data_IF_677858586534
#
_entry.id   IF_677858586534
#
_cell.length_a   1.000
_cell.length_b   1.000
_cell.length_c   1.000
_cell.angle_alpha   90.00
_cell.angle_beta   90.00
_cell.angle_gamma   90.00
#
_symmetry.space_group_name_H-M   'P 1'
#
loop_
_entity.id
_entity.type
_entity.pdbx_description
1 polymer ?
#
# COMPACT_ATOMS: atom_id res chain seq x y z
N UNK A 1 13.43 -10.21 29.88
CA UNK A 1 13.32 -9.00 29.54
C UNK A 1 11.96 -8.78 28.80
N UNK A 2 10.98 -7.96 29.03
CA UNK A 2 9.85 -7.57 28.59
C UNK A 2 10.35 -6.84 27.25
N UNK A 3 10.27 -7.49 25.77
CA UNK A 3 10.54 -6.73 24.49
C UNK A 3 9.45 -5.78 24.42
N UNK A 4 10.18 -4.44 24.10
CA UNK A 4 9.28 -3.04 24.21
C UNK A 4 8.99 -3.44 23.17
N UNK A 5 7.76 -3.78 23.23
CA UNK A 5 6.76 -3.91 21.46
C UNK A 5 6.88 -2.45 20.96
N UNK A 6 7.56 -2.40 19.71
CA UNK A 6 6.75 -1.11 19.34
C UNK A 6 5.41 -0.21 19.11
N UNK A 7 5.86 0.87 19.43
CA UNK A 7 4.17 1.32 18.97
C UNK A 7 4.45 2.99 18.66
N UNK A 8 3.05 3.46 18.26
CA UNK A 8 3.74 4.37 17.01
C UNK A 8 3.93 5.42 18.01
N UNK A 9 4.76 6.91 17.55
CA UNK A 9 5.13 8.27 18.30
C UNK A 9 4.26 8.87 19.21
N UNK A 10 3.26 8.95 17.94
CA UNK A 10 1.89 9.68 18.34
C UNK A 10 0.90 9.72 17.58
N UNK A 11 -0.66 10.61 17.74
CA UNK A 11 -1.50 10.28 16.51
C UNK A 11 -1.25 10.81 15.22
N UNK A 12 -0.21 11.67 14.81
CA UNK A 12 0.07 12.13 13.70
C UNK A 12 1.17 10.41 12.77
N UNK A 13 1.87 10.60 13.70
CA UNK A 13 2.48 9.03 12.99
C UNK A 13 1.70 7.81 12.97
N UNK A 14 0.64 7.23 13.92
CA UNK A 14 -0.56 6.67 13.32
C UNK A 14 -1.41 6.62 12.26
N UNK A 15 -1.63 7.75 12.01
CA UNK A 15 -2.37 8.71 10.79
C UNK A 15 -1.69 8.20 9.29
N UNK A 16 -0.61 8.81 9.56
CA UNK A 16 0.28 8.67 8.71
C UNK A 16 0.62 7.47 8.13
N UNK A 17 0.84 6.53 9.22
CA UNK A 17 1.77 5.01 9.02
C UNK A 17 0.09 3.85 8.29
N UNK A 18 -1.23 4.88 8.96
CA UNK A 18 -2.39 4.10 8.52
C UNK A 18 -2.64 4.59 7.13
N UNK A 19 -2.48 5.95 6.66
CA UNK A 19 -3.12 6.43 5.19
C UNK A 19 -1.34 5.44 4.01
N UNK A 20 -0.60 5.64 4.37
CA UNK A 20 0.04 5.28 3.65
C UNK A 20 0.31 3.59 3.65
N UNK A 21 -0.03 2.72 4.39
CA UNK A 21 -0.63 1.15 4.35
C UNK A 21 -2.02 1.02 3.76
N UNK A 22 -3.05 2.29 3.73
CA UNK A 22 -4.12 2.08 2.51
C UNK A 22 -3.75 2.44 1.44
N UNK A 23 -3.13 3.64 0.58
CA UNK A 23 -2.99 4.08 -0.08
C UNK A 23 -1.67 3.20 -0.95
N UNK A 24 -2.32 2.39 -1.55
CA UNK A 24 -1.40 1.83 -3.04
C UNK A 24 -1.40 1.69 -4.64
N UNK A 25 -0.90 1.29 -4.99
CA UNK A 25 -0.95 1.50 -6.73
C UNK A 25 -2.41 1.22 -7.33
N UNK A 26 -3.32 0.23 -6.42
CA UNK A 26 -4.57 0.44 -6.91
C UNK A 26 -5.04 1.78 -7.10
N UNK A 27 -4.98 2.75 -6.05
CA UNK A 27 -5.90 3.94 -5.23
C UNK A 27 -5.56 4.51 -6.62
N UNK A 28 -3.78 4.56 -7.07
CA UNK A 28 -3.52 5.77 -8.00
C UNK A 28 -4.07 5.32 -9.49
N UNK A 29 -3.99 4.73 -9.69
CA UNK A 29 -4.33 3.72 -11.13
C UNK A 29 -5.23 3.26 -11.24
N UNK A 30 -5.58 1.56 -10.90
CA UNK A 30 -7.34 1.01 -10.93
C UNK A 30 -8.42 1.94 -10.52
N UNK A 31 -8.34 2.56 -9.64
CA UNK A 31 -9.53 3.18 -9.04
C UNK A 31 -9.86 3.83 -9.91
N UNK A 32 -9.15 5.32 -10.41
CA UNK A 32 -9.82 6.02 -11.53
C UNK A 32 -10.66 5.59 -12.63
N UNK A 33 -9.52 4.51 -12.97
CA UNK A 33 -10.18 3.99 -14.29
C UNK A 33 -11.57 3.08 -13.88
N UNK A 34 -11.62 2.40 -12.59
CA UNK A 34 -13.03 2.24 -12.51
C UNK A 34 -13.97 3.06 -12.67
N UNK A 35 -13.68 4.09 -11.79
CA UNK A 35 -14.43 5.24 -11.71
C UNK A 35 -15.22 5.65 -12.98
N UNK A 36 -13.87 5.83 -13.81
CA UNK A 36 -15.03 6.66 -15.06
C UNK A 36 -15.50 5.31 -15.93
N UNK A 37 -14.65 3.75 -15.81
CA UNK A 37 -16.18 3.07 -16.87
C UNK A 37 -17.54 2.85 -15.96
N UNK A 38 -17.07 2.81 -15.10
CA UNK A 38 -18.77 2.35 -13.87
C UNK A 38 -19.58 3.21 -13.53
N UNK A 39 -19.25 4.64 -14.31
CA UNK A 39 -20.43 5.58 -14.01
C UNK A 39 -19.97 6.64 -13.03
N UNK A 40 -18.87 7.00 -13.41
CA UNK A 40 -18.22 8.07 -12.68
C UNK A 40 -18.79 8.92 -11.36
N UNK A 41 -19.31 10.13 -11.34
CA UNK A 41 -19.83 10.51 -10.43
C UNK A 41 -20.42 9.94 -9.69
N UNK A 42 -21.43 8.67 -10.12
CA UNK A 42 -22.31 7.59 -9.44
C UNK A 42 -21.54 7.14 -8.62
N UNK A 43 -20.78 6.51 -9.57
CA UNK A 43 -19.90 5.18 -8.72
C UNK A 43 -18.77 6.29 -7.24
N UNK A 44 -18.68 7.32 -7.55
CA UNK A 44 -17.90 8.10 -6.17
C UNK A 44 -18.75 8.26 -5.13
N UNK A 45 -20.25 8.41 -5.87
CA UNK A 45 -21.30 9.09 -4.39
C UNK A 45 -21.65 7.49 -3.55
N UNK A 46 -21.52 6.44 -4.47
CA UNK A 46 -21.43 5.47 -4.04
C UNK A 46 -20.45 4.59 -3.14
N UNK A 47 -19.29 5.09 -3.28
CA UNK A 47 -18.31 4.59 -2.84
C UNK A 47 -17.78 5.56 -1.66
N UNK A 48 -17.93 6.61 -1.66
CA UNK A 48 -18.36 7.20 -0.34
C UNK A 48 -19.24 7.31 0.50
N UNK A 49 -19.93 7.13 0.26
CA UNK A 49 -21.62 5.95 1.40
C UNK A 49 -20.86 4.78 1.80
N UNK A 50 -20.19 4.18 1.07
CA UNK A 50 -19.78 2.88 1.89
C UNK A 50 -18.27 2.85 2.62
N UNK A 51 -17.74 4.14 2.26
CA UNK A 51 -16.34 4.04 2.90
C UNK A 51 -16.92 5.04 4.09
N UNK A 52 -17.61 5.50 4.30
CA UNK A 52 -18.37 6.51 5.65
C UNK A 52 -19.57 5.38 6.53
N UNK A 53 -19.76 4.61 6.04
CA UNK A 53 -20.51 3.48 6.38
C UNK A 53 -19.50 2.26 6.82
N UNK A 54 -19.34 1.20 5.63
CA UNK A 54 -18.83 0.40 6.40
C UNK A 54 -17.25 -0.01 6.30
N UNK A 55 -16.46 1.28 5.62
CA UNK A 55 -15.26 1.49 5.50
C UNK A 55 -14.93 2.14 7.29
N UNK A 56 -15.76 2.75 8.13
CA UNK A 56 -15.14 3.33 8.81
C UNK A 56 -14.94 2.35 10.37
N UNK A 57 -16.34 2.05 10.10
CA UNK A 57 -16.92 0.49 11.16
C UNK A 57 -15.89 -0.47 10.99
N UNK A 58 -15.33 -0.59 10.20
CA UNK A 58 -14.27 -1.88 9.63
C UNK A 58 -12.85 -1.33 10.52
N UNK A 59 -12.69 -0.44 9.54
CA UNK A 59 -11.43 0.43 10.53
C UNK A 59 -11.41 0.60 11.72
N UNK A 60 -12.47 1.16 12.50
CA UNK A 60 -12.44 1.60 13.84
C UNK A 60 -12.15 -0.20 14.62
N UNK A 61 -12.97 -1.47 14.31
CA UNK A 61 -13.21 -2.29 14.81
C UNK A 61 -11.82 -3.25 14.74
N UNK A 62 -10.76 -3.09 13.98
CA UNK A 62 -9.81 -2.92 13.50
C UNK A 62 -9.10 -2.93 14.50
N UNK A 63 -8.84 -1.49 14.62
CA UNK A 63 -8.05 -0.43 15.47
C UNK A 63 -8.61 -0.75 17.05
N UNK A 64 -9.64 -1.17 17.38
CA UNK A 64 -10.38 -1.53 18.84
C UNK A 64 -9.74 -2.85 19.31
N UNK A 65 -9.94 -3.85 17.85
CA UNK A 65 -9.05 -5.62 18.08
C UNK A 65 -7.90 -5.43 18.43
N UNK A 66 -6.74 -4.53 17.98
CA UNK A 66 -5.57 -4.39 18.03
C UNK A 66 -4.99 -3.93 19.32
N UNK A 67 -5.70 -2.98 19.68
CA UNK A 67 -5.75 -1.75 20.42
C UNK A 67 -5.85 -2.81 22.06
N UNK A 68 -6.81 -3.52 22.16
CA UNK A 68 -7.53 -4.54 23.02
C UNK A 68 -6.64 -5.54 23.31
N UNK A 69 -6.52 -6.21 22.53
CA UNK A 69 -5.32 -7.57 22.53
C UNK A 69 -4.06 -7.15 22.29
N UNK A 70 -3.53 -6.45 22.22
CA UNK A 70 -1.94 -6.50 21.89
C UNK A 70 -1.19 -7.60 21.28
N UNK A 71 -2.05 -7.83 20.23
CA UNK A 71 -1.53 -9.33 19.74
C UNK A 71 -1.58 -8.74 18.68
N UNK A 72 -0.72 -9.62 17.39
CA UNK A 72 -0.49 -9.92 15.74
C UNK A 72 -1.97 -10.34 15.30
N UNK A 73 -2.06 -10.30 14.22
CA UNK A 73 -3.93 -10.60 13.24
C UNK A 73 -4.41 -12.06 13.63
N UNK A 74 -2.76 -13.11 13.74
CA UNK A 74 -3.32 -14.66 13.81
C UNK A 74 -4.00 -14.76 15.30
N UNK A 75 -3.72 -14.43 16.39
CA UNK A 75 -3.89 -14.44 17.67
C UNK A 75 -4.75 -13.57 18.24
N UNK A 76 -5.09 -12.63 17.79
CA UNK A 76 -6.10 -11.14 18.10
C UNK A 76 -7.34 -11.90 18.28
N UNK A 77 -8.06 -12.26 17.18
CA UNK A 77 -9.53 -13.23 17.03
C UNK A 77 -9.07 -14.53 18.45
N UNK A 78 -8.69 -15.17 18.61
CA UNK A 78 -8.54 -16.26 19.22
C UNK A 78 -8.44 -15.62 20.93
N UNK A 79 -7.91 -14.38 21.08
CA UNK A 79 -7.69 -13.85 22.67
C UNK A 79 -8.88 -12.96 22.84
N UNK A 80 -9.78 -12.89 22.23
CA UNK A 80 -11.25 -12.09 22.48
C UNK A 80 -11.83 -13.60 22.23
N UNK A 81 -11.97 -14.61 21.49
CA UNK A 81 -13.04 -15.76 21.60
C UNK A 81 -12.30 -17.04 20.91
N UNK A 82 -12.16 -18.12 21.61
CA UNK A 82 -11.31 -19.28 20.91
C UNK A 82 -12.07 -19.73 19.71
N UNK A 83 -13.32 -19.89 19.44
CA UNK A 83 -14.00 -20.45 18.27
C UNK A 83 -13.73 -19.44 17.01
N UNK A 84 -13.40 -18.34 17.11
CA UNK A 84 -12.95 -17.08 16.07
C UNK A 84 -11.93 -17.22 15.71
N UNK A 85 -11.02 -18.09 16.31
CA UNK A 85 -9.33 -17.87 15.96
C UNK A 85 -9.53 -18.45 14.35
N UNK A 86 -9.95 -19.42 13.53
CA UNK A 86 -9.50 -19.19 12.24
C UNK A 86 -9.86 -17.85 11.32
N UNK A 87 -10.81 -16.51 11.94
CA UNK A 87 -10.59 -15.47 11.34
C UNK A 87 -9.15 -14.69 11.70
N UNK A 88 -8.22 -15.14 12.49
CA UNK A 88 -7.05 -15.09 12.53
C UNK A 88 -6.24 -15.65 11.21
N UNK A 89 -6.56 -16.71 11.00
CA UNK A 89 -6.29 -17.35 9.48
C UNK A 89 -5.87 -16.68 8.47
N UNK A 90 -7.42 -16.57 8.62
CA UNK A 90 -8.13 -15.73 7.11
C UNK A 90 -7.30 -14.49 6.94
N UNK A 91 -7.47 -13.77 7.92
CA UNK A 91 -6.96 -12.46 8.29
C UNK A 91 -5.19 -12.43 7.88
N UNK A 92 -4.77 -13.30 8.19
CA UNK A 92 -3.26 -13.49 7.72
C UNK A 92 -3.27 -13.90 5.78
N UNK A 93 -3.63 -14.69 5.61
CA UNK A 93 -3.55 -15.90 4.21
C UNK A 93 -3.93 -14.35 3.22
N UNK A 94 -4.50 -13.56 3.54
CA UNK A 94 -5.03 -12.13 2.66
C UNK A 94 -4.17 -11.59 1.83
N UNK A 95 -3.10 -10.76 3.17
CA UNK A 95 -1.78 -9.93 3.06
C UNK A 95 -0.33 -11.09 2.36
N UNK A 96 -0.71 -12.33 2.42
CA UNK A 96 -0.04 -13.47 2.09
C UNK A 96 0.32 -13.59 0.35
N UNK A 97 -1.53 -13.65 -0.07
CA UNK A 97 -1.70 -13.95 -1.27
C UNK A 97 -1.65 -12.63 -1.66
N UNK A 98 -1.95 -10.98 -1.60
CA UNK A 98 -1.48 -10.29 -2.30
C UNK A 98 0.09 -9.97 -2.25
N UNK A 99 1.19 -10.16 -1.37
CA UNK A 99 2.41 -10.19 -1.33
C UNK A 99 2.90 -11.14 -2.51
N UNK A 100 2.16 -12.14 -3.32
CA UNK A 100 3.03 -12.84 -4.29
C UNK A 100 2.53 -11.91 -5.71
N UNK A 101 1.38 -11.03 -5.91
CA UNK A 101 1.43 -10.24 -6.94
C UNK A 101 2.10 -9.04 -6.95
N UNK A 102 1.83 -8.12 -5.50
CA UNK A 102 2.02 -7.09 -5.54
C UNK A 102 3.73 -6.79 -5.75
N UNK A 103 4.55 -8.08 -5.13
CA UNK A 103 5.90 -7.88 -4.99
C UNK A 103 6.46 -7.40 -6.86
N UNK A 104 5.96 -8.32 -7.58
CA UNK A 104 5.90 -8.34 -9.11
C UNK A 104 5.67 -6.87 -9.88
N UNK A 105 4.58 -6.36 -9.07
CA UNK A 105 4.00 -4.82 -9.71
C UNK A 105 4.96 -3.98 -9.50
N UNK A 106 5.26 -3.72 -7.98
CA UNK A 106 6.75 -3.53 -7.27
C UNK A 106 8.00 -3.06 -7.95
N UNK A 107 8.31 -4.35 -8.37
CA UNK A 107 9.49 -4.46 -9.77
C UNK A 107 8.90 -3.79 -10.75
N UNK A 108 7.99 -3.69 -11.27
CA UNK A 108 7.86 -3.04 -12.66
C UNK A 108 8.05 -1.79 -12.28
N UNK A 109 7.09 -0.95 -10.97
CA UNK A 109 7.26 0.05 -10.87
C UNK A 109 8.83 0.78 -10.42
N UNK A 110 9.28 0.36 -9.93
CA UNK A 110 11.14 0.46 -9.42
C UNK A 110 11.68 0.38 -10.74
N UNK A 111 11.22 -0.45 -11.30
CA UNK A 111 12.28 -0.57 -13.17
C UNK A 111 11.88 1.06 -13.82
N UNK A 112 10.63 1.47 -13.84
CA UNK A 112 10.40 2.51 -14.46
C UNK A 112 10.96 3.68 -13.51
N UNK A 113 10.46 3.75 -12.15
CA UNK A 113 11.47 5.05 -11.75
C UNK A 113 12.46 5.07 -12.04
N UNK A 114 13.45 4.04 -12.07
CA UNK A 114 14.81 4.14 -12.23
C UNK A 114 15.04 4.50 -13.16
N UNK A 115 14.24 3.86 -14.73
CA UNK A 115 14.34 4.26 -15.96
C UNK A 115 14.40 6.24 -16.52
N UNK A 116 13.21 5.87 -15.67
CA UNK A 116 13.27 7.92 -15.96
C UNK A 116 14.01 8.54 -15.04
N UNK A 117 15.03 8.19 -14.29
CA UNK A 117 15.96 9.05 -13.19
C UNK A 117 17.35 8.71 -14.29
N UNK A 118 17.70 7.72 -15.05
CA UNK A 118 18.62 7.37 -15.45
C UNK A 118 18.55 8.05 -17.00
N UNK A 119 17.69 7.90 -18.02
CA UNK A 119 18.09 8.12 -19.15
C UNK A 119 17.11 9.41 -19.42
N UNK A 120 16.41 10.27 -18.56
CA UNK A 120 15.77 11.35 -18.80
C UNK A 120 15.46 11.69 -20.31
N UNK A 121 15.04 10.75 -20.52
CA UNK A 121 14.46 10.33 -21.99
C UNK A 121 12.98 9.77 -21.79
N UNK A 122 12.05 9.64 -22.51
CA UNK A 122 10.43 9.43 -22.92
C UNK A 122 10.44 7.31 -23.48
N UNK A 123 11.54 7.07 -23.35
CA UNK A 123 12.13 5.79 -23.57
C UNK A 123 10.93 4.84 -22.93
N UNK A 124 10.31 5.37 -21.62
CA UNK A 124 9.77 3.81 -20.85
C UNK A 124 8.35 4.64 -21.34
N UNK A 125 7.77 5.59 -22.00
CA UNK A 125 6.65 5.93 -22.59
C UNK A 125 6.64 5.44 -23.96
N UNK A 126 7.54 4.69 -24.16
CA UNK A 126 7.50 4.13 -25.99
C UNK A 126 6.07 2.79 -26.07
N UNK A 127 5.59 2.64 -26.97
CA UNK A 127 4.79 1.43 -27.33
C UNK A 127 5.54 0.53 -27.35
N UNK A 128 5.30 -0.73 -26.63
CA UNK A 128 6.01 -2.02 -26.63
C UNK A 128 7.30 -1.93 -25.14
N UNK A 129 7.71 -1.14 -24.87
CA UNK A 129 8.85 -1.43 -24.08
C UNK A 129 8.05 -1.59 -22.52
N UNK A 130 6.80 -1.66 -22.53
CA UNK A 130 6.45 -2.69 -20.96
C UNK A 130 6.42 -4.05 -21.61
N UNK A 131 6.13 -4.64 -22.55
CA UNK A 131 5.74 -5.84 -23.47
C UNK A 131 7.18 -6.40 -23.41
N UNK A 132 8.54 -5.54 -23.95
CA UNK A 132 10.00 -6.07 -23.95
C UNK A 132 10.30 -6.59 -22.51
N UNK A 133 10.32 -5.78 -21.61
CA UNK A 133 10.45 -5.88 -20.15
C UNK A 133 9.89 -6.76 -19.42
N UNK A 134 8.48 -7.04 -19.70
CA UNK A 134 7.69 -8.31 -18.77
C UNK A 134 8.23 -9.68 -19.68
N UNK A 135 8.75 -9.71 -20.96
CA UNK A 135 9.11 -10.69 -21.75
C UNK A 135 10.59 -11.10 -21.22
N UNK A 136 11.27 -9.92 -20.70
CA UNK A 136 12.73 -10.53 -20.59
C UNK A 136 13.21 -11.54 -19.03
N UNK A 137 14.07 -12.19 -19.42
CA UNK A 137 14.37 -13.23 -18.75
C UNK A 137 15.10 -12.70 -17.62
N UNK A 138 15.55 -11.87 -17.10
CA UNK A 138 16.27 -11.46 -16.12
C UNK A 138 15.60 -10.38 -15.32
N UNK A 139 15.72 -9.38 -15.86
CA UNK A 139 15.29 -8.00 -15.74
C UNK A 139 13.73 -7.70 -14.55
N UNK A 140 12.59 -8.46 -14.77
CA UNK A 140 11.59 -8.29 -14.18
C UNK A 140 12.01 -8.65 -12.76
N UNK A 141 12.58 -10.42 -12.90
CA UNK A 141 12.83 -10.83 -11.59
C UNK A 141 13.97 -9.55 -10.87
N UNK A 142 15.24 -9.14 -11.47
CA UNK A 142 15.66 -8.28 -10.81
C UNK A 142 15.39 -7.24 -9.79
N UNK A 143 14.85 -6.59 -11.09
CA UNK A 143 13.91 -5.35 -10.42
C UNK A 143 12.52 -5.86 -8.94
N UNK A 144 12.03 -6.90 -8.93
CA UNK A 144 11.28 -7.92 -8.03
C UNK A 144 12.00 -7.85 -6.93
N UNK A 145 13.49 -8.59 -7.13
CA UNK A 145 14.04 -8.51 -5.70
C UNK A 145 14.77 -7.25 -4.79
N UNK A 146 15.09 -6.82 -5.91
CA UNK A 146 15.42 -5.34 -5.74
C UNK A 146 14.36 -4.67 -4.41
N UNK A 147 13.31 -4.34 -5.50
CA UNK A 147 12.12 -4.15 -4.22
C UNK A 147 11.20 -4.53 -3.13
N UNK A 148 11.68 -6.24 -3.18
CA UNK A 148 11.59 -6.55 -1.54
C UNK A 148 12.69 -6.66 -0.94
N UNK A 149 13.96 -6.35 -1.12
CA UNK A 149 15.23 -5.79 -0.40
C UNK A 149 14.61 -4.71 0.32
N UNK A 150 14.35 -4.05 -0.72
CA UNK A 150 14.01 -2.16 -0.04
C UNK A 150 13.11 -1.96 0.64
N UNK A 151 11.93 -3.15 0.49
CA UNK A 151 10.40 -3.03 1.21
C UNK A 151 11.22 -3.76 2.65
N UNK A 152 11.87 -5.32 2.52
CA UNK A 152 12.22 -5.98 3.61
C UNK A 152 13.11 -4.73 4.91
N UNK A 153 14.21 -3.90 4.39
CA UNK A 153 15.08 -3.35 5.17
C UNK A 153 14.13 -2.41 5.86
N UNK A 154 12.95 -1.87 4.82
CA UNK A 154 12.10 -0.55 5.53
C UNK A 154 11.26 -1.29 7.07
N UNK A 155 10.71 -2.93 6.85
CA UNK A 155 10.25 -3.91 7.68
C UNK A 155 10.96 -3.99 8.87
N UNK A 156 12.21 -4.33 8.46
CA UNK A 156 13.43 -4.78 9.43
C UNK A 156 13.69 -3.63 10.23
N UNK A 157 13.47 -2.35 10.67
CA UNK A 157 13.59 -1.57 10.99
C UNK A 157 12.04 -1.02 11.70
N UNK A 158 11.41 -2.07 12.18
CA UNK A 158 10.26 -2.25 12.95
C UNK A 158 8.88 -0.90 12.47
N UNK A 159 7.87 -1.07 13.35
CA UNK A 159 7.04 0.47 13.52
C UNK A 159 7.41 1.57 13.31
N UNK A 160 8.19 1.49 14.46
CA UNK A 160 8.32 3.56 14.52
C UNK A 160 9.42 3.57 13.88
N UNK A 161 10.61 3.11 13.78
CA UNK A 161 11.85 3.50 13.03
C UNK A 161 11.68 3.56 11.51
N UNK A 162 10.72 2.54 11.08
CA UNK A 162 11.35 1.68 9.95
C UNK A 162 9.73 2.40 9.10
N UNK A 163 8.65 1.69 9.15
CA UNK A 163 7.55 2.13 8.61
C UNK A 163 6.58 3.44 8.87
N UNK A 164 6.39 3.99 10.18
CA UNK A 164 6.36 5.45 10.49
C UNK A 164 7.05 6.19 9.69
N UNK A 165 8.38 6.09 10.27
CA UNK A 165 9.42 6.79 9.64
C UNK A 165 9.40 7.16 8.41
N UNK A 166 9.28 5.97 7.50
CA UNK A 166 9.46 6.15 6.01
C UNK A 166 7.84 6.67 5.29
N UNK A 167 6.82 5.82 6.22
CA UNK A 167 5.40 6.71 5.44
C UNK A 167 5.05 8.48 6.01
N UNK A 168 5.34 8.16 6.86
CA UNK A 168 5.49 10.01 7.56
C UNK A 168 6.06 11.39 6.51
N UNK A 169 7.61 10.51 5.94
CA UNK A 169 8.18 11.27 4.83
C UNK A 169 7.59 10.83 3.54
N UNK A 170 6.76 9.65 3.14
CA UNK A 170 6.48 9.58 1.77
C UNK A 170 5.28 10.01 1.64
N UNK A 171 4.30 9.87 2.39
CA UNK A 171 3.04 10.69 2.31
C UNK A 171 2.57 11.72 2.12
N UNK A 172 3.47 12.92 2.56
CA UNK A 172 3.31 14.36 1.81
C UNK A 172 3.80 14.37 1.00
N UNK A 173 5.05 14.13 0.83
CA UNK A 173 6.04 13.57 -0.83
C UNK A 173 4.68 13.49 -1.90
N UNK A 174 3.81 11.89 -1.43
CA UNK A 174 3.10 11.99 -2.58
C UNK A 174 1.49 12.95 -2.83
N UNK A 175 1.60 13.18 -1.42
CA UNK A 175 0.37 14.59 -1.93
C UNK A 175 0.42 15.47 -2.87
N UNK A 176 1.82 16.07 -2.83
CA UNK A 176 2.95 17.03 -3.12
C UNK A 176 3.15 16.70 -5.05
N UNK A 177 3.48 15.80 -4.94
CA UNK A 177 3.59 15.13 -6.38
C UNK A 177 1.84 15.04 -7.26
N UNK A 178 1.12 13.98 -6.37
CA UNK A 178 0.05 14.26 -6.62
C UNK A 178 -0.66 16.04 -7.53
N UNK A 179 -0.70 16.37 -6.25
CA UNK A 179 -1.59 17.85 -6.74
C UNK A 179 -0.86 18.49 -7.90
N UNK A 180 0.89 18.47 -8.21
CA UNK A 180 1.55 19.37 -9.04
C UNK A 180 1.13 18.63 -10.61
N UNK A 181 0.82 17.10 -10.36
CA UNK A 181 0.18 16.34 -11.68
C UNK A 181 -1.00 17.07 -11.73
N UNK A 182 -2.18 17.25 -11.17
CA UNK A 182 -3.11 17.97 -11.29
C UNK A 182 -3.26 19.29 -11.35
N UNK A 183 -2.26 20.00 -11.12
CA UNK A 183 -1.96 21.73 -11.88
C UNK A 183 -1.64 21.62 -13.00
N UNK A 184 -0.59 20.84 -13.54
CA UNK A 184 0.29 20.51 -14.84
C UNK A 184 -0.89 19.87 -15.99
N UNK A 185 -1.37 18.97 -15.62
CA UNK A 185 -2.79 18.21 -16.81
C UNK A 185 -4.03 18.42 -15.84
N UNK A 186 -4.61 19.37 -16.09
CA UNK A 186 -5.81 19.99 -15.60
C UNK A 186 -6.63 18.95 -16.93
N UNK A 187 -7.61 17.99 -16.52
CA UNK A 187 -8.48 17.02 -17.49
C UNK A 187 -9.10 18.08 -17.96
N UNK A 188 -8.82 17.72 -19.07
CA UNK A 188 -9.70 18.23 -20.89
C UNK A 188 -11.12 17.45 -20.37
#
# INVERSE_FOLDING_TARGET
MKEKKGSFSGSIGFVLAAAGSAVGVGNIWRFPYLCAKDGGGLFLIIYLVLVLTFGFVLLTTDVAIGRKTKKNALNAFAAICPKWKFLGYLTFLVPVLIMTYYSVIGGWITKYFVEYLASGDNVPAQDGYFTSFITSKAAPIVFMLLFLVLTAAVVYGGVEKGIEKVSSFIMPVLVVLLSLIHISEPTR
#
